data_IF_710531689346
#
_entry.id   IF_710531689346
#
_cell.length_a   1.000
_cell.length_b   1.000
_cell.length_c   1.000
_cell.angle_alpha   90.00
_cell.angle_beta   90.00
_cell.angle_gamma   90.00
#
_symmetry.space_group_name_H-M   'P 1'
#
loop_
_entity.id
_entity.type
_entity.pdbx_description
1 polymer ?
#
# COMPACT_ATOMS: atom_id res chain seq x y z
N UNK A 1 0.37 -13.55 21.42
CA UNK A 1 1.18 -13.66 20.30
C UNK A 1 2.46 -13.78 20.59
N UNK A 2 3.86 -13.91 20.28
CA UNK A 2 4.89 -14.09 20.80
C UNK A 2 5.60 -13.16 20.58
N UNK A 3 5.58 -12.07 19.67
CA UNK A 3 5.99 -10.53 19.67
C UNK A 3 4.93 -9.55 19.96
N UNK A 4 5.87 -7.95 19.68
CA UNK A 4 5.28 -6.80 18.95
C UNK A 4 5.60 -6.35 18.30
N UNK A 5 5.28 -5.38 17.52
CA UNK A 5 5.66 -4.55 16.60
C UNK A 5 5.99 -3.46 17.23
N UNK A 6 7.22 -2.84 16.21
CA UNK A 6 7.73 -0.94 16.82
C UNK A 6 8.40 -0.27 15.40
N UNK A 7 8.47 0.86 15.40
CA UNK A 7 8.77 1.36 14.27
C UNK A 7 9.84 2.28 15.11
N UNK A 8 10.72 2.53 14.53
CA UNK A 8 11.82 3.20 14.93
C UNK A 8 13.03 3.48 14.46
N UNK A 9 13.91 4.31 13.79
CA UNK A 9 15.11 4.23 12.53
C UNK A 9 15.40 3.07 12.40
N UNK A 10 15.62 2.76 10.89
CA UNK A 10 16.10 1.59 10.02
C UNK A 10 17.22 1.70 10.29
N UNK A 11 18.14 0.18 10.75
CA UNK A 11 19.59 -0.41 11.01
C UNK A 11 20.11 0.07 9.05
N UNK A 12 19.48 0.52 8.44
CA UNK A 12 19.71 -0.20 7.17
C UNK A 12 20.83 1.49 6.83
N UNK A 13 21.79 1.28 6.38
CA UNK A 13 23.55 2.03 5.88
C UNK A 13 22.74 3.29 5.15
N UNK A 14 21.68 3.88 5.05
CA UNK A 14 21.54 4.88 3.79
C UNK A 14 20.37 5.74 3.81
N UNK A 15 21.10 7.32 3.74
CA UNK A 15 19.97 8.48 4.55
C UNK A 15 18.82 8.54 3.97
N UNK A 16 18.03 7.62 3.15
CA UNK A 16 16.61 7.62 2.96
C UNK A 16 15.74 6.28 3.28
N UNK A 17 16.68 5.85 4.20
CA UNK A 17 16.25 4.58 4.79
C UNK A 17 15.29 4.95 5.83
N UNK A 18 15.08 5.89 6.54
CA UNK A 18 14.35 6.59 7.43
C UNK A 18 14.09 5.95 8.78
N UNK A 19 12.58 5.18 8.80
CA UNK A 19 11.77 4.78 9.74
C UNK A 19 12.38 2.84 9.22
N UNK A 20 12.17 1.99 9.98
CA UNK A 20 12.01 0.59 9.61
C UNK A 20 11.05 -0.25 11.12
N UNK A 21 10.73 -0.96 10.29
CA UNK A 21 9.59 -1.95 10.69
C UNK A 21 10.08 -3.25 11.95
N UNK A 22 10.25 -2.90 13.00
CA UNK A 22 11.03 -3.80 14.33
C UNK A 22 10.36 -4.91 14.94
N UNK A 23 10.32 -6.20 15.07
CA UNK A 23 9.71 -7.08 15.85
C UNK A 23 10.51 -6.89 17.27
N UNK A 24 9.55 -7.24 18.26
CA UNK A 24 10.11 -7.62 19.35
C UNK A 24 9.62 -8.58 20.23
N UNK A 25 10.39 -9.80 20.12
CA UNK A 25 9.84 -11.20 20.66
C UNK A 25 10.22 -12.30 19.62
N UNK A 26 9.65 -12.88 19.39
CA UNK A 26 9.79 -14.22 18.14
C UNK A 26 8.87 -14.45 17.52
N UNK A 27 8.75 -14.63 16.18
CA UNK A 27 7.90 -15.18 15.31
C UNK A 27 8.56 -16.29 14.23
N UNK A 28 7.93 -17.42 14.44
CA UNK A 28 7.96 -18.62 12.94
C UNK A 28 7.92 -18.33 11.94
N UNK A 29 8.66 -19.29 11.12
CA UNK A 29 8.33 -19.59 9.74
C UNK A 29 6.70 -19.44 9.63
N UNK A 30 6.23 -18.59 8.32
CA UNK A 30 5.20 -18.41 8.13
C UNK A 30 3.97 -17.89 9.09
N UNK A 31 4.42 -17.07 9.90
CA UNK A 31 4.03 -16.22 10.54
C UNK A 31 3.49 -14.74 10.15
N UNK A 32 2.08 -14.30 9.82
CA UNK A 32 1.24 -13.01 9.27
C UNK A 32 1.95 -12.08 10.47
N UNK A 33 3.00 -11.46 9.96
CA UNK A 33 3.64 -10.72 10.95
C UNK A 33 2.77 -9.20 10.89
N UNK A 34 2.41 -8.94 9.66
CA UNK A 34 1.76 -7.26 9.44
C UNK A 34 0.77 -7.37 8.53
N UNK A 35 0.22 -6.14 8.79
CA UNK A 35 -0.85 -5.41 7.63
C UNK A 35 -0.41 -4.91 6.88
N UNK A 36 -0.84 -4.56 5.83
CA UNK A 36 -0.36 -3.05 4.81
C UNK A 36 -1.37 -2.29 4.50
N UNK A 37 -1.56 -1.51 5.71
CA UNK A 37 -3.15 -0.84 5.99
C UNK A 37 -3.29 0.26 5.06
N UNK A 38 -4.42 0.82 5.26
CA UNK A 38 -5.04 2.52 4.54
C UNK A 38 -5.77 1.82 3.54
N UNK A 39 -5.28 2.72 2.41
CA UNK A 39 -6.93 2.73 1.26
C UNK A 39 -6.67 1.87 0.35
N UNK A 40 -7.91 1.10 -0.21
CA UNK A 40 -7.23 0.12 -1.51
C UNK A 40 -8.35 0.80 -2.27
N UNK A 41 -7.66 1.07 -3.78
CA UNK A 41 -7.80 1.31 -4.87
C UNK A 41 -8.32 0.54 -5.66
N UNK A 42 -9.34 -0.16 -6.27
CA UNK A 42 -9.37 -1.21 -7.70
C UNK A 42 -8.95 -0.15 -8.71
N UNK A 43 -8.64 -0.92 -9.71
CA UNK A 43 -8.06 -0.57 -10.75
C UNK A 43 -9.03 0.91 -11.47
N UNK A 44 -10.51 0.67 -11.31
CA UNK A 44 -11.38 1.62 -11.66
C UNK A 44 -10.88 3.08 -10.72
N UNK A 45 -10.49 2.76 -10.05
CA UNK A 45 -10.61 3.96 -8.99
C UNK A 45 -8.76 4.43 -9.26
N UNK A 46 -8.17 3.83 -10.34
CA UNK A 46 -6.60 4.70 -10.26
C UNK A 46 -6.56 6.09 -10.13
N UNK A 47 -6.98 6.66 -11.05
CA UNK A 47 -7.28 8.31 -11.06
C UNK A 47 -7.54 9.07 -9.93
N UNK A 48 -8.31 8.60 -8.71
CA UNK A 48 -8.36 8.87 -7.20
C UNK A 48 -6.95 8.70 -6.46
N UNK A 49 -6.23 8.10 -7.03
CA UNK A 49 -4.89 7.99 -5.84
C UNK A 49 -4.53 9.36 -5.66
N UNK A 50 -4.07 9.84 -4.60
CA UNK A 50 -2.90 11.08 -4.53
C UNK A 50 -1.90 11.31 -5.69
N UNK A 51 -1.55 12.33 -6.69
CA UNK A 51 -0.69 12.66 -7.33
C UNK A 51 -0.76 11.74 -8.69
N UNK A 52 -1.73 11.27 -9.07
CA UNK A 52 -1.85 10.53 -9.91
C UNK A 52 -2.24 11.57 -11.32
N UNK A 53 -1.48 10.83 -12.56
CA UNK A 53 -0.53 9.72 -12.82
C UNK A 53 0.60 9.38 -12.14
N UNK A 54 1.39 10.57 -11.36
CA UNK A 54 2.56 10.24 -10.62
C UNK A 54 2.40 10.17 -9.24
N UNK A 55 1.84 9.01 -8.82
CA UNK A 55 1.40 8.51 -7.70
C UNK A 55 2.31 8.30 -7.18
N UNK A 56 3.72 7.82 -7.39
CA UNK A 56 4.93 7.58 -6.45
C UNK A 56 5.93 8.34 -6.46
N UNK A 57 5.70 9.81 -6.67
CA UNK A 57 6.42 10.83 -6.54
C UNK A 57 6.66 11.34 -5.36
N UNK A 58 5.77 11.22 -4.70
CA UNK A 58 5.61 11.78 -3.16
C UNK A 58 5.14 10.67 -2.12
N UNK A 59 4.59 9.48 -2.55
CA UNK A 59 4.09 8.58 -1.66
C UNK A 59 4.97 6.86 -2.14
N UNK A 60 4.99 6.86 -1.04
CA UNK A 60 6.37 5.93 -0.78
C UNK A 60 5.64 5.03 -0.18
N UNK A 61 4.79 4.88 0.31
CA UNK A 61 3.27 4.04 0.70
C UNK A 61 2.58 3.36 -0.23
N UNK A 62 2.51 2.94 -0.91
CA UNK A 62 2.31 2.52 -2.38
C UNK A 62 2.64 0.98 -2.10
N UNK A 63 1.64 0.10 -2.43
CA UNK A 63 1.86 -1.26 -2.86
C UNK A 63 0.91 -1.50 -4.08
N UNK A 64 1.05 -2.34 -4.78
CA UNK A 64 0.43 -2.94 -5.87
C UNK A 64 -0.19 -4.66 -5.70
N UNK A 65 -0.95 -5.05 -5.30
CA UNK A 65 -1.23 -6.16 -5.34
C UNK A 65 -1.50 -7.16 -6.74
N UNK A 66 -1.49 -8.75 -7.22
CA UNK A 66 -0.75 -9.25 -8.70
C UNK A 66 -2.13 -9.31 -9.35
N UNK A 67 -3.85 -8.97 -8.74
CA UNK A 67 -4.87 -8.48 -9.59
C UNK A 67 -4.81 -7.32 -10.14
N UNK A 68 -3.93 -6.11 -9.55
CA UNK A 68 -4.46 -4.63 -10.14
C UNK A 68 -4.62 -3.78 -8.71
N UNK A 69 -5.00 -4.23 -7.54
CA UNK A 69 -5.15 -3.76 -6.47
C UNK A 69 -4.40 -2.82 -5.90
N UNK A 70 -4.20 -1.45 -5.94
CA UNK A 70 -3.36 -0.99 -4.98
C UNK A 70 -3.76 -0.46 -3.79
N UNK A 71 -2.76 -0.44 -2.51
CA UNK A 71 -3.36 0.01 -1.27
C UNK A 71 -2.62 1.09 -0.88
N UNK A 72 -2.72 2.40 -0.71
CA UNK A 72 -2.83 3.36 0.29
C UNK A 72 -2.16 3.81 1.48
N UNK A 73 -0.93 3.35 1.90
CA UNK A 73 -1.06 3.17 3.36
C UNK A 73 -1.05 5.04 3.94
N UNK A 74 -0.40 5.80 3.37
CA UNK A 74 -0.07 7.05 3.81
C UNK A 74 -1.44 7.89 4.64
N UNK A 75 -2.21 6.99 4.26
CA UNK A 75 -3.54 7.97 4.87
C UNK A 75 -3.45 7.32 6.50
N UNK A 76 -3.27 6.13 6.44
CA UNK A 76 -2.83 5.58 7.75
C UNK A 76 -1.67 6.09 8.58
N UNK A 77 -0.86 6.49 8.12
CA UNK A 77 0.30 6.78 9.08
C UNK A 77 1.15 6.05 9.95
N UNK A 78 1.25 6.40 11.07
CA UNK A 78 2.07 5.66 12.08
C UNK A 78 0.99 4.94 12.96
N UNK A 79 -0.10 4.38 12.89
CA UNK A 79 -1.32 4.25 13.43
C UNK A 79 -1.83 5.20 14.67
N UNK A 80 -2.22 5.16 15.42
CA UNK A 80 -3.17 5.97 16.50
C UNK A 80 -4.05 5.06 17.59
N UNK A 81 -4.75 5.61 18.53
CA UNK A 81 -5.58 5.10 20.04
C UNK A 81 -6.90 5.68 19.44
N UNK A 82 -7.27 5.87 18.09
CA UNK A 82 -8.68 6.50 17.64
C UNK A 82 -9.12 5.86 16.10
N UNK A 83 -9.97 5.69 16.31
CA UNK A 83 -10.86 5.86 15.04
C UNK A 83 -11.11 7.18 14.54
N UNK A 84 -10.54 7.22 12.73
CA UNK A 84 -10.40 8.43 12.15
C UNK A 84 -11.49 8.23 10.92
N UNK A 85 -12.16 9.48 10.52
CA UNK A 85 -13.40 9.51 9.53
C UNK A 85 -12.21 9.78 8.44
N UNK A 86 -12.83 8.96 7.29
CA UNK A 86 -11.53 9.47 6.26
C UNK A 86 -11.96 10.36 5.82
N UNK A 87 -11.72 11.09 4.88
CA UNK A 87 -12.90 12.41 4.26
C UNK A 87 -12.33 12.31 2.87
N UNK A 88 -11.22 11.50 2.35
CA UNK A 88 -11.07 11.27 1.26
C UNK A 88 -10.07 12.18 0.51
N UNK A 89 -9.50 13.00 1.18
CA UNK A 89 -8.16 14.24 1.22
C UNK A 89 -7.11 13.74 2.00
N UNK A 90 -6.34 12.48 1.94
CA UNK A 90 -4.87 12.59 2.84
C UNK A 90 -4.13 13.33 1.18
N UNK A 91 -4.21 14.64 1.37
CA UNK A 91 -2.43 15.52 1.22
C UNK A 91 -2.57 16.26 3.05
N UNK A 92 -1.42 15.75 3.48
CA UNK A 92 -0.89 17.05 4.47
C UNK A 92 -0.37 18.38 3.31
N UNK A 93 -1.08 19.46 3.67
CA UNK A 93 -0.44 20.53 2.74
C UNK A 93 0.95 20.41 2.96
N UNK A 94 1.90 20.67 1.67
CA UNK A 94 3.49 20.43 1.87
C UNK A 94 3.94 22.18 2.38
N UNK A 95 4.25 21.61 3.67
CA UNK A 95 5.16 22.41 4.36
C UNK A 95 6.51 22.67 3.65
N UNK A 96 6.35 24.11 3.14
CA UNK A 96 7.78 24.66 2.51
C UNK A 96 8.15 24.95 1.13
N UNK A 97 8.17 25.26 0.63
CA UNK A 97 8.92 26.48 -0.28
C UNK A 97 10.21 25.93 -0.88
N UNK A 98 9.87 25.31 -2.75
CA UNK A 98 10.88 26.09 -3.13
C UNK A 98 10.14 26.36 -4.82
N UNK A 99 11.30 27.34 -5.22
CA UNK A 99 11.15 28.25 -6.25
C UNK A 99 11.05 27.50 -7.28
N UNK A 100 9.98 28.08 -7.75
CA UNK A 100 8.90 27.64 -8.92
C UNK A 100 10.07 28.10 -10.10
N UNK A 101 10.63 27.30 -11.06
CA UNK A 101 10.86 27.18 -12.25
C UNK A 101 10.11 26.28 -12.78
N UNK A 102 9.78 26.12 -14.20
CA UNK A 102 8.85 25.18 -14.95
C UNK A 102 7.50 25.41 -15.66
N UNK A 103 7.21 26.23 -16.24
CA UNK A 103 5.48 26.86 -16.89
C UNK A 103 4.69 26.36 -17.70
N UNK A 104 5.28 24.46 -17.92
CA UNK A 104 4.73 24.02 -18.51
C UNK A 104 3.79 22.75 -18.46
N UNK A 105 4.70 22.13 -17.58
CA UNK A 105 4.47 20.81 -17.20
C UNK A 105 2.72 20.40 -16.21
N UNK A 106 2.93 21.88 -15.42
CA UNK A 106 1.82 21.28 -14.41
C UNK A 106 0.41 21.81 -14.33
N UNK A 107 0.27 22.63 -15.71
CA UNK A 107 -0.70 22.97 -16.21
C UNK A 107 -1.52 21.82 -16.71
N UNK A 108 -0.81 20.87 -17.17
CA UNK A 108 -1.16 19.89 -17.86
C UNK A 108 -1.88 18.56 -16.94
N UNK A 109 -0.66 18.41 -15.72
CA UNK A 109 -1.37 17.82 -14.57
C UNK A 109 -2.48 18.35 -14.00
N UNK A 110 -2.37 19.73 -13.51
CA UNK A 110 -3.54 19.93 -13.18
C UNK A 110 -5.03 19.58 -13.75
N UNK A 111 -4.93 19.65 -14.75
CA UNK A 111 -6.00 19.33 -16.11
C UNK A 111 -6.31 17.31 -15.71
N UNK A 112 -5.35 16.60 -15.32
CA UNK A 112 -5.73 15.30 -14.93
C UNK A 112 -5.97 14.97 -13.98
N UNK A 113 -5.43 15.59 -13.28
CA UNK A 113 -6.10 15.04 -11.69
C UNK A 113 -7.42 15.60 -11.55
N UNK A 114 -8.21 15.21 -11.74
CA UNK A 114 -9.49 16.31 -11.22
C UNK A 114 -9.87 16.43 -10.09
N UNK A 115 -9.95 17.53 -9.66
CA UNK A 115 -10.26 18.10 -7.99
C UNK A 115 -11.31 17.13 -7.51
N UNK A 116 -11.01 16.65 -6.25
CA UNK A 116 -12.34 15.72 -5.50
C UNK A 116 -13.65 16.52 -5.97
N UNK A 117 -14.09 16.72 -6.51
CA UNK A 117 -16.49 16.84 -5.90
C UNK A 117 -15.72 15.42 -5.37
N UNK A 118 -16.39 15.92 -3.99
CA UNK A 118 -15.87 15.78 -2.72
C UNK A 118 -17.72 15.44 -2.43
N UNK A 119 -18.17 15.66 -3.25
CA UNK A 119 -19.96 15.55 -2.53
C UNK A 119 -20.56 14.18 -3.33
N UNK A 120 -20.12 13.56 -3.77
CA UNK A 120 -20.85 12.37 -4.62
C UNK A 120 -20.21 11.51 -4.74
N UNK A 121 -18.89 10.63 -4.42
CA UNK A 121 -18.37 9.46 -4.61
C UNK A 121 -18.28 8.63 -3.51
N UNK A 122 -17.91 9.45 -1.99
CA UNK A 122 -18.23 8.50 -0.51
C UNK A 122 -19.45 9.52 0.34
N UNK A 123 -20.05 8.97 -0.21
CA UNK A 123 -21.48 9.04 0.82
C UNK A 123 -21.40 8.21 2.02
N UNK A 124 -20.63 7.18 2.01
CA UNK A 124 -20.17 6.78 3.59
C UNK A 124 -18.81 7.15 4.10
N UNK A 125 -18.99 7.54 5.05
CA UNK A 125 -18.16 8.13 6.55
C UNK A 125 -17.28 6.54 7.01
N UNK A 126 -16.21 6.79 5.88
CA UNK A 126 -15.60 5.27 5.79
C UNK A 126 -14.23 5.46 7.01
N UNK A 127 -14.06 4.88 8.06
CA UNK A 127 -13.57 4.76 9.36
C UNK A 127 -12.22 4.43 9.28
N UNK A 128 -11.00 4.65 9.56
CA UNK A 128 -9.78 4.33 9.50
C UNK A 128 -9.06 3.98 11.15
N UNK A 129 -9.12 2.30 11.21
CA UNK A 129 -9.18 2.12 12.31
C UNK A 129 -7.77 1.94 12.64
N UNK A 130 -6.83 2.88 13.06
CA UNK A 130 -5.48 3.07 13.04
C UNK A 130 -5.06 2.27 14.83
N UNK A 131 -5.97 1.72 15.09
CA UNK A 131 -5.48 0.85 16.68
C UNK A 131 -4.84 -0.25 16.37
N UNK A 132 -4.84 -0.84 15.30
CA UNK A 132 -4.65 -2.24 14.93
C UNK A 132 -2.69 -1.97 15.35
N UNK A 133 -2.38 -3.02 16.38
CA UNK A 133 -1.01 -2.97 16.58
C UNK A 133 -0.07 -3.71 15.54
N UNK A 134 -0.99 -4.60 14.48
CA UNK A 134 -0.18 -5.14 13.45
C UNK A 134 0.14 -4.49 12.01
N UNK A 135 -0.93 -3.04 11.34
CA UNK A 135 -1.19 -2.19 10.84
C UNK A 135 -0.07 -1.36 10.51
N UNK A 136 1.27 -2.02 9.80
CA UNK A 136 2.60 -1.10 9.86
C UNK A 136 3.43 -1.86 8.65
N UNK A 137 3.42 -2.69 8.25
CA UNK A 137 4.04 -3.13 6.66
C UNK A 137 4.67 -2.46 5.82
N UNK A 138 4.06 -1.22 5.77
CA UNK A 138 4.42 0.12 5.18
C UNK A 138 5.78 0.62 5.43
N UNK A 139 6.33 0.51 6.88
CA UNK A 139 7.65 0.91 7.28
C UNK A 139 8.49 -0.62 7.16
N UNK A 140 8.06 -1.24 6.51
CA UNK A 140 9.39 -2.76 5.85
C UNK A 140 10.03 -2.48 5.12
N UNK A 141 11.75 -1.81 5.53
CA UNK A 141 12.22 -1.78 4.27
C UNK A 141 12.65 -2.52 2.97
N UNK A 142 13.33 -2.31 2.38
CA UNK A 142 13.84 -3.23 1.47
C UNK A 142 15.42 -3.35 1.69
N UNK A 143 15.79 -4.64 1.74
CA UNK A 143 17.31 -5.02 2.79
C UNK A 143 18.45 -3.87 1.74
N UNK A 144 19.51 -3.34 2.43
CA UNK A 144 20.90 -3.18 2.06
C UNK A 144 21.62 -4.19 1.10
N UNK A 145 22.42 -3.90 0.56
CA UNK A 145 23.22 -4.82 0.01
C UNK A 145 23.62 -5.46 1.23
N UNK A 146 23.93 -7.33 0.92
CA UNK A 146 24.30 -8.29 1.93
C UNK A 146 23.21 -8.50 3.27
N UNK A 147 22.09 -7.83 3.51
CA UNK A 147 21.35 -8.12 4.22
C UNK A 147 20.11 -8.79 3.25
N UNK A 148 19.81 -10.51 4.42
CA UNK A 148 18.36 -10.63 3.30
C UNK A 148 16.89 -10.42 3.72
N UNK A 149 16.23 -10.26 2.82
CA UNK A 149 14.96 -9.97 3.10
C UNK A 149 14.06 -11.38 4.23
N UNK A 150 13.29 -11.27 5.54
CA UNK A 150 13.03 -12.40 6.10
C UNK A 150 11.62 -12.24 6.04
N UNK A 151 10.70 -11.44 5.30
CA UNK A 151 9.40 -11.83 5.05
C UNK A 151 9.21 -11.44 3.65
N UNK A 152 8.03 -12.43 3.18
CA UNK A 152 7.11 -12.15 1.73
C UNK A 152 5.48 -11.17 1.99
N UNK A 153 5.79 -10.51 0.59
CA UNK A 153 4.23 -10.23 0.70
C UNK A 153 2.89 -11.60 0.53
N UNK A 154 2.25 -11.28 0.94
CA UNK A 154 0.84 -12.77 0.86
C UNK A 154 -0.02 -12.04 0.37
N UNK A 155 -1.07 -12.40 -0.59
CA UNK A 155 -2.41 -11.20 -0.57
C UNK A 155 -3.19 -12.08 0.26
N UNK A 156 -4.50 -11.43 0.91
CA UNK A 156 -5.13 -12.33 1.75
C UNK A 156 -6.59 -11.14 1.60
N UNK A 157 -7.93 -11.62 1.69
CA UNK A 157 -8.95 -11.42 1.21
C UNK A 157 -9.87 -12.11 1.99
N UNK A 158 -10.13 -10.59 2.89
CA UNK A 158 -11.10 -10.56 4.07
C UNK A 158 -12.35 -10.78 3.69
N UNK A 159 -13.77 -12.15 3.80
CA UNK A 159 -14.91 -12.01 3.49
C UNK A 159 -15.23 -11.09 4.81
N UNK A 160 -16.08 -9.75 3.93
CA UNK A 160 -16.97 -8.92 5.13
C UNK A 160 -18.45 -9.91 5.26
N UNK A 161 -19.23 -10.94 5.54
CA UNK A 161 -20.46 -10.94 6.09
C UNK A 161 -20.34 -10.77 7.23
N UNK A 162 -19.38 -10.95 8.22
CA UNK A 162 -19.37 -10.39 9.79
C UNK A 162 -18.87 -9.34 10.11
N UNK A 163 -20.27 -8.20 10.43
CA UNK A 163 -20.32 -6.66 10.80
C UNK A 163 -19.17 -6.11 11.48
N UNK A 164 -18.86 -7.30 12.35
CA UNK A 164 -18.20 -7.25 13.59
C UNK A 164 -16.67 -7.10 13.47
N UNK A 165 -15.80 -8.02 11.92
CA UNK A 165 -14.28 -8.06 11.85
C UNK A 165 -14.08 -6.85 11.48
N UNK A 166 -15.03 -5.70 10.65
CA UNK A 166 -14.45 -4.67 10.51
C UNK A 166 -13.53 -3.96 11.02
N UNK A 167 -13.54 -3.83 12.59
CA UNK A 167 -12.70 -3.22 13.68
C UNK A 167 -11.35 -3.65 13.95
N UNK A 168 -11.50 -5.03 13.21
CA UNK A 168 -9.65 -5.24 13.19
C UNK A 168 -9.09 -5.14 12.16
N UNK A 169 -9.90 -4.87 10.67
CA UNK A 169 -9.17 -4.67 9.20
C UNK A 169 -8.85 -3.35 9.10
N UNK A 170 -7.63 -3.16 9.50
CA UNK A 170 -6.92 -1.76 8.85
C UNK A 170 -6.81 -0.70 7.24
N UNK A 171 -7.78 -1.75 6.20
CA UNK A 171 -8.19 -1.23 5.37
C UNK A 171 -9.46 -0.51 4.54
N UNK A 172 -9.57 0.43 4.02
CA UNK A 172 -11.14 0.71 3.50
C UNK A 172 -10.83 0.78 1.82
N UNK A 173 -12.11 0.27 1.03
CA UNK A 173 -12.56 0.62 0.30
C UNK A 173 -12.80 1.93 -0.56
N UNK A 174 -12.05 2.52 -1.57
CA UNK A 174 -12.00 3.65 -2.40
C UNK A 174 -13.46 3.06 -2.90
N UNK A 175 -14.53 3.87 -3.52
CA UNK A 175 -15.80 3.93 -4.23
C UNK A 175 -16.68 2.60 -4.06
N UNK A 176 -16.89 2.15 -2.35
CA UNK A 176 -17.82 1.27 -1.62
C UNK A 176 -17.60 0.10 -2.25
N UNK A 177 -16.56 -0.75 -2.88
CA UNK A 177 -16.17 -2.00 -3.28
C UNK A 177 -16.93 -2.11 -4.65
N UNK A 178 -17.42 -1.52 -5.41
CA UNK A 178 -17.67 -1.91 -6.70
C UNK A 178 -16.48 -1.93 -7.81
N UNK A 179 -16.39 -3.55 -7.89
CA UNK A 179 -15.70 -3.55 -8.62
C UNK A 179 -16.31 -3.48 -10.22
N UNK A 180 -16.32 -2.06 -10.86
CA UNK A 180 -16.12 -2.35 -12.21
C UNK A 180 -15.35 -3.95 -12.95
N UNK A 181 -15.66 -4.70 -13.54
CA UNK A 181 -14.94 -5.80 -14.13
C UNK A 181 -14.25 -4.89 -15.13
N UNK A 182 -12.87 -5.04 -14.89
CA UNK A 182 -11.66 -4.54 -15.70
C UNK A 182 -10.84 -5.23 -16.52
N UNK A 183 -10.73 -5.05 -17.23
CA UNK A 183 -9.53 -6.44 -17.71
C UNK A 183 -8.51 -5.73 -18.30
N UNK A 184 -7.55 -5.77 -18.18
CA UNK A 184 -5.95 -5.54 -17.57
C UNK A 184 -5.55 -6.37 -19.70
N UNK A 185 -4.78 -4.94 -20.64
CA UNK A 185 -4.81 -5.48 -21.61
C UNK A 185 -3.02 -5.27 -21.53
N UNK A 186 -2.08 -5.01 -21.77
CA UNK A 186 -1.07 -4.86 -21.55
C UNK A 186 -0.75 -3.90 -20.11
N UNK A 187 0.08 -2.99 -20.24
CA UNK A 187 -0.18 -1.54 -18.60
C UNK A 187 -1.52 -0.83 -18.50
N UNK A 188 -2.78 -1.11 -19.67
CA UNK A 188 -3.89 -0.53 -19.68
C UNK A 188 -4.73 -1.30 -19.33
N UNK A 189 -5.60 -0.60 -18.08
CA UNK A 189 -6.95 -1.01 -17.70
C UNK A 189 -8.52 -0.72 -18.21
N UNK A 190 -9.21 -1.58 -19.26
CA UNK A 190 -10.06 -1.45 -19.84
C UNK A 190 -11.42 -2.04 -19.17
N UNK A 191 -12.26 -1.19 -18.87
CA UNK A 191 -14.03 -1.30 -18.74
C UNK A 191 -14.24 -2.59 -19.26
N UNK A 192 -14.66 -3.91 -19.16
CA UNK A 192 -15.49 -4.68 -19.45
C UNK A 192 -17.09 -4.39 -19.75
N UNK A 193 -17.64 -4.09 -20.74
CA UNK A 193 -19.02 -3.86 -20.61
C UNK A 193 -19.90 -5.86 -20.19
N UNK A 194 -19.45 -6.67 -19.29
CA UNK A 194 -20.55 -7.16 -18.99
C UNK A 194 -21.50 -7.36 -17.38
N UNK A 195 -22.43 -6.67 -18.54
CA UNK A 195 -23.74 -6.80 -16.87
C UNK A 195 -23.92 -8.00 -16.72
N UNK A 196 -23.97 -8.73 -15.29
CA UNK A 196 -24.06 -9.82 -14.92
C UNK A 196 -23.41 -10.28 -13.88
N UNK A 197 -23.91 -9.70 -12.50
CA UNK A 197 -24.09 -10.38 -11.68
C UNK A 197 -25.05 -11.15 -11.01
N UNK A 198 -25.00 -12.23 -11.02
CA UNK A 198 -26.30 -13.43 -10.57
C UNK A 198 -25.42 -14.02 -9.60
N UNK A 199 -25.32 -13.93 -8.64
CA UNK A 199 -24.91 -14.83 -7.57
C UNK A 199 -24.75 -13.99 -5.74
N UNK A 200 -25.00 -14.22 -4.82
CA UNK A 200 -24.72 -13.88 -3.64
C UNK A 200 -23.02 -13.82 -3.35
N UNK A 201 -22.53 -12.98 -4.04
CA UNK A 201 -21.40 -12.79 -3.60
C UNK A 201 -20.90 -12.33 -2.51
N UNK A 202 -20.16 -12.72 -1.53
CA UNK A 202 -19.95 -11.97 -0.13
C UNK A 202 -18.81 -10.76 -0.81
N UNK A 203 -19.25 -9.90 -0.18
CA UNK A 203 -17.86 -8.31 -0.27
C UNK A 203 -16.75 -9.01 0.11
N UNK A 204 -16.26 -8.57 -0.30
CA UNK A 204 -14.83 -9.34 0.13
C UNK A 204 -14.02 -7.88 0.32
N UNK A 205 -12.75 -7.60 1.56
CA UNK A 205 -11.63 -6.85 1.03
C UNK A 205 -10.23 -7.26 0.95
N UNK A 206 -9.78 -6.54 -0.06
CA UNK A 206 -8.50 -6.93 -0.68
C UNK A 206 -7.21 -6.34 -0.21
N UNK A 207 -6.21 -7.31 1.14
CA UNK A 207 -5.48 -6.44 1.57
C UNK A 207 -4.24 -7.59 1.15
N UNK A 208 -2.60 -7.08 1.99
CA UNK A 208 -1.55 -7.76 1.84
C UNK A 208 -1.12 -7.95 3.31
N UNK A 209 -0.62 -9.03 3.33
CA UNK A 209 0.27 -9.21 4.96
C UNK A 209 1.43 -9.62 4.52
N UNK A 210 2.64 -9.34 5.70
CA UNK A 210 3.91 -9.82 5.67
C UNK A 210 3.82 -11.37 6.08
N UNK A 211 4.56 -12.33 5.61
CA UNK A 211 4.32 -13.35 6.76
C UNK A 211 5.80 -13.64 6.69
N UNK A 212 6.49 -14.19 7.58
CA UNK A 212 8.05 -14.83 7.97
C UNK A 212 8.53 -15.81 6.95
N UNK A 213 9.42 -15.28 6.33
CA UNK A 213 10.35 -16.35 5.50
C UNK A 213 11.10 -17.45 6.07
N UNK A 214 11.49 -16.89 7.43
CA UNK A 214 12.20 -17.92 8.87
C UNK A 214 11.88 -17.71 9.79
N UNK A 215 12.53 -17.64 10.88
CA UNK A 215 12.29 -17.68 12.26
C UNK A 215 12.94 -16.26 12.10
N UNK A 216 12.29 -15.58 13.21
CA UNK A 216 12.83 -13.88 13.19
C UNK A 216 12.50 -13.87 14.70
N UNK A 217 13.53 -12.96 15.24
CA UNK A 217 13.69 -12.80 17.12
C UNK A 217 14.31 -11.45 16.99
N UNK A 218 13.80 -10.55 17.74
CA UNK A 218 14.12 -8.81 17.93
C UNK A 218 15.04 -8.45 16.47
N UNK A 219 14.64 -8.38 15.89
CA UNK A 219 15.25 -7.64 14.28
C UNK A 219 14.19 -7.15 13.21
N UNK A 220 14.98 -5.99 12.53
CA UNK A 220 14.19 -5.33 12.00
C UNK A 220 13.61 -6.60 10.62
N UNK A 221 12.62 -6.14 9.91
CA UNK A 221 11.42 -6.77 9.23
C UNK A 221 12.21 -6.12 7.64
N UNK A 222 12.57 -6.68 6.87
CA UNK A 222 13.44 -6.67 5.82
C UNK A 222 12.28 -7.06 4.77
N UNK A 223 11.77 -6.38 3.49
CA UNK A 223 11.04 -6.70 2.52
C UNK A 223 11.30 -6.55 1.23
N UNK A 224 11.72 -7.33 0.36
CA UNK A 224 11.92 -7.33 -1.17
C UNK A 224 10.78 -6.45 -1.93
N UNK A 225 11.15 -5.08 -1.90
CA UNK A 225 10.20 -4.46 -3.14
C UNK A 225 10.38 -5.13 -4.50
N UNK A 226 11.48 -5.40 -5.06
CA UNK A 226 11.00 -5.73 -6.34
C UNK A 226 10.96 -4.72 -7.06
N UNK A 227 11.62 -3.55 -7.16
CA UNK A 227 11.41 -2.51 -7.88
C UNK A 227 11.65 -2.77 -9.32
N UNK A 228 10.63 -2.43 -10.36
CA UNK A 228 10.71 -2.45 -11.69
C UNK A 228 12.09 -2.42 -12.58
N UNK A 229 12.82 -2.80 -13.56
CA UNK A 229 13.71 -2.68 -14.27
C UNK A 229 13.15 -1.52 -14.83
N UNK A 230 12.26 -1.17 -15.52
CA UNK A 230 11.72 0.16 -16.26
C UNK A 230 11.75 1.32 -16.75
N UNK A 231 12.54 1.66 -15.12
CA UNK A 231 12.88 3.23 -14.47
C UNK A 231 14.11 2.83 -14.28
N UNK A 232 14.88 3.93 -14.16
CA UNK A 232 16.46 4.35 -13.44
C UNK A 232 15.75 3.36 -12.05
N UNK A 233 16.98 2.67 -11.59
CA UNK A 233 17.07 2.39 -9.99
C UNK A 233 17.45 3.52 -9.24
N UNK A 234 16.67 3.46 -7.62
CA UNK A 234 17.77 4.59 -6.85
C UNK A 234 18.49 3.43 -6.78
N UNK A 235 19.99 4.47 -6.84
CA UNK A 235 21.28 4.30 -5.92
C UNK A 235 21.32 3.12 -4.63
N UNK A 236 20.35 3.51 -3.79
CA UNK A 236 20.15 2.28 -2.88
C UNK A 236 19.87 1.27 -2.97
N UNK A 237 18.96 0.50 -3.88
CA UNK A 237 18.16 -0.75 -4.18
C UNK A 237 19.76 -1.22 -4.46
N UNK A 238 19.32 -2.28 -4.67
CA UNK A 238 20.49 -3.56 -4.53
C UNK A 238 19.11 -4.56 -4.87
N UNK A 239 18.80 -5.44 -5.87
CA UNK A 239 18.51 -6.61 -6.56
C UNK A 239 18.37 -8.05 -5.76
N UNK A 240 17.67 -8.43 -4.91
CA UNK A 240 17.78 -9.23 -4.13
C UNK A 240 18.17 -10.58 -5.13
N UNK A 241 17.52 -10.88 -6.01
CA UNK A 241 17.74 -11.95 -6.85
C UNK A 241 17.20 -11.34 -8.50
N UNK A 242 17.95 -11.23 -8.87
CA UNK A 242 18.17 -10.24 -10.53
C UNK A 242 17.41 -11.44 -11.41
N UNK A 243 17.58 -12.92 -11.35
CA UNK A 243 17.11 -13.40 -12.02
C UNK A 243 15.28 -13.41 -11.68
N UNK A 244 14.48 -13.38 -10.60
CA UNK A 244 13.33 -13.61 -10.38
C UNK A 244 13.11 -11.90 -10.57
N UNK A 245 13.59 -11.02 -10.15
CA UNK A 245 13.33 -9.60 -10.73
C UNK A 245 13.00 -9.60 -12.26
N UNK A 246 13.58 -9.99 -13.53
CA UNK A 246 13.91 -10.24 -14.59
C UNK A 246 12.44 -10.99 -14.84
N UNK A 247 12.37 -12.41 -14.19
CA UNK A 247 10.89 -13.08 -14.48
C UNK A 247 9.48 -12.44 -14.01
N UNK A 248 9.84 -11.46 -13.24
CA UNK A 248 8.72 -10.83 -12.82
C UNK A 248 8.44 -9.46 -13.74
N UNK A 249 9.39 -8.78 -13.94
CA UNK A 249 9.16 -7.69 -14.73
C UNK A 249 9.73 -7.78 -16.59
N UNK A 250 9.61 -9.32 -16.88
CA UNK A 250 9.82 -9.59 -18.57
C UNK A 250 8.03 -10.18 -19.03
#
# INVERSE_FOLDING_TARGET
MGYTLEVKPSQIPHEDAGQGLFIHGEADVGTVLAFYPGVIYSPAYYRYIPGYPRVDAQNSYLITRYDGTVINAQPWGAGGESREIWDGSSLPEPKHIMQADGKGSERIWKMLSKPLDGTRLGGNHEVLERRNPLAFAHFANHPARDMVPNVMVCPYDFPLPEKHMRAYIPNISFGNGEEANMRRFGTFWFKSWKSGKNGLDVPVLKTLVLVATRAISNEEILLNYRLSNSKQRPPWYTPVDEEEDRRRWS
#
